data_IF_406564438092
#
_entry.id   IF_406564438092
#
_cell.length_a   1.000
_cell.length_b   1.000
_cell.length_c   1.000
_cell.angle_alpha   90.00
_cell.angle_beta   90.00
_cell.angle_gamma   90.00
#
_symmetry.space_group_name_H-M   'P 1'
#
loop_
_entity.id
_entity.type
_entity.pdbx_description
1 polymer ?
#
# COMPACT_ATOMS: atom_id res chain seq x y z
N UNK A 1 -48.44 17.96 -27.23
CA UNK A 1 -47.28 19.38 -26.88
C UNK A 1 -46.61 19.14 -26.59
N UNK A 2 -45.61 19.25 -27.38
CA UNK A 2 -43.85 19.15 -27.31
C UNK A 2 -43.13 19.76 -25.76
N UNK A 3 -42.24 19.39 -25.20
CA UNK A 3 -41.42 19.84 -24.45
C UNK A 3 -39.78 19.10 -25.02
N UNK A 4 -38.98 19.29 -25.68
CA UNK A 4 -37.43 18.72 -25.68
C UNK A 4 -36.88 19.28 -24.30
N UNK A 5 -36.31 17.89 -23.98
CA UNK A 5 -35.16 18.39 -22.81
C UNK A 5 -33.93 17.77 -23.32
N UNK A 6 -32.95 18.47 -24.01
CA UNK A 6 -31.74 18.14 -24.40
C UNK A 6 -31.07 17.98 -23.06
N UNK A 7 -30.60 16.58 -22.72
CA UNK A 7 -29.87 15.86 -22.10
C UNK A 7 -28.12 16.10 -22.84
N UNK A 8 -27.39 16.96 -21.99
CA UNK A 8 -25.93 16.81 -22.04
C UNK A 8 -24.93 15.38 -22.10
N UNK A 9 -24.05 15.16 -22.53
CA UNK A 9 -23.98 13.53 -21.90
C UNK A 9 -22.47 13.99 -21.30
N UNK A 10 -22.99 14.12 -19.63
CA UNK A 10 -22.00 13.89 -18.97
C UNK A 10 -21.39 12.79 -18.81
N UNK A 11 -19.85 12.84 -19.47
CA UNK A 11 -19.21 11.39 -19.94
C UNK A 11 -17.77 11.68 -19.42
N UNK A 12 -17.12 12.09 -18.47
CA UNK A 12 -16.23 12.66 -18.03
C UNK A 12 -16.16 12.33 -15.92
N UNK A 13 -15.97 10.85 -15.57
CA UNK A 13 -15.96 9.97 -14.63
C UNK A 13 -15.92 9.19 -13.92
N UNK A 14 -14.83 8.71 -14.61
CA UNK A 14 -14.57 7.46 -13.63
C UNK A 14 -12.93 6.92 -13.25
N UNK A 15 -12.44 8.01 -13.20
CA UNK A 15 -10.86 7.32 -12.39
C UNK A 15 -10.67 8.41 -12.27
N UNK A 16 -11.47 8.92 -10.77
CA UNK A 16 -10.34 10.05 -9.83
C UNK A 16 -11.66 10.58 -8.91
N UNK A 17 -11.35 10.25 -7.82
CA UNK A 17 -11.96 10.57 -6.47
C UNK A 17 -12.12 9.55 -4.84
N UNK A 18 -11.56 9.14 -4.18
CA UNK A 18 -11.50 9.29 -2.98
C UNK A 18 -10.56 9.51 -1.98
N UNK A 19 -10.15 10.34 -1.77
CA UNK A 19 -9.39 10.74 -0.39
C UNK A 19 -9.98 11.20 0.41
N UNK A 20 -10.08 10.95 1.20
CA UNK A 20 -9.87 10.86 3.23
C UNK A 20 -9.96 13.02 3.34
N UNK A 21 -10.48 12.46 4.43
CA UNK A 21 -10.37 14.15 5.47
C UNK A 21 -9.37 14.09 6.32
N UNK A 22 -8.85 15.09 6.87
CA UNK A 22 -7.07 15.44 7.17
C UNK A 22 -7.72 16.27 8.41
N UNK A 23 -6.94 15.87 9.87
CA UNK A 23 -6.89 16.85 10.75
C UNK A 23 -5.48 17.16 11.12
N UNK A 24 -5.42 18.61 11.17
CA UNK A 24 -4.12 19.54 11.49
C UNK A 24 -3.38 19.50 12.74
N UNK A 25 -2.18 18.89 12.86
CA UNK A 25 -1.29 19.58 14.03
C UNK A 25 -0.11 20.49 13.34
N UNK A 26 0.08 21.81 13.89
CA UNK A 26 1.16 22.53 13.66
C UNK A 26 2.58 21.99 14.55
N UNK A 27 3.72 22.19 14.34
CA UNK A 27 5.30 22.05 14.64
C UNK A 27 6.04 23.43 14.38
N UNK A 28 6.22 23.87 15.73
CA UNK A 28 7.46 24.69 15.90
C UNK A 28 8.47 24.36 15.33
N UNK A 29 10.25 25.13 14.67
CA UNK A 29 11.06 24.75 14.77
C UNK A 29 11.71 24.74 15.71
N UNK A 30 13.25 24.01 16.06
CA UNK A 30 14.41 24.46 16.29
C UNK A 30 15.43 23.75 15.58
N UNK A 31 16.48 24.46 14.91
CA UNK A 31 18.07 24.49 15.26
C UNK A 31 19.17 22.99 15.01
N UNK A 32 19.51 22.68 14.13
CA UNK A 32 20.62 22.64 13.62
C UNK A 32 21.56 22.10 14.89
N UNK A 33 22.61 20.98 14.81
CA UNK A 33 23.65 20.93 14.99
C UNK A 33 24.36 19.96 13.78
N UNK A 34 25.43 20.72 13.18
CA UNK A 34 26.36 20.02 12.33
C UNK A 34 27.34 18.86 12.58
N UNK A 35 27.24 17.73 12.30
CA UNK A 35 28.50 16.46 12.98
C UNK A 35 28.80 16.12 11.36
N UNK A 36 29.57 16.44 10.80
CA UNK A 36 30.17 15.82 9.58
C UNK A 36 30.91 14.83 9.88
N UNK A 37 30.29 13.83 9.46
CA UNK A 37 30.28 12.21 9.02
C UNK A 37 30.87 12.30 7.49
N UNK A 38 32.34 11.82 7.40
CA UNK A 38 32.96 11.28 6.66
C UNK A 38 31.72 10.81 5.13
N UNK A 39 31.76 11.62 3.91
CA UNK A 39 30.88 11.40 3.07
C UNK A 39 30.94 9.73 2.26
N UNK A 40 30.21 8.59 2.52
CA UNK A 40 29.93 7.84 1.79
C UNK A 40 30.11 8.38 0.44
N UNK A 41 29.86 7.59 -0.61
CA UNK A 41 29.46 7.58 -2.03
C UNK A 41 27.96 8.24 -2.38
N UNK A 42 27.95 9.65 -2.52
CA UNK A 42 26.64 9.82 -2.49
C UNK A 42 25.69 8.95 -3.70
N UNK A 43 24.85 8.01 -3.25
CA UNK A 43 24.25 7.37 -4.18
C UNK A 43 23.78 7.89 -4.95
N UNK A 44 23.35 8.07 -6.07
CA UNK A 44 22.39 8.83 -7.15
C UNK A 44 21.24 8.15 -6.74
N UNK A 45 21.18 7.27 -6.55
CA UNK A 45 19.57 6.71 -6.09
C UNK A 45 19.12 6.48 -4.63
N UNK A 46 18.39 6.40 -3.90
CA UNK A 46 17.29 5.25 -3.17
C UNK A 46 16.22 4.34 -3.33
N UNK A 47 16.75 3.39 -2.89
CA UNK A 47 16.59 1.87 -2.76
C UNK A 47 15.39 1.91 -1.46
N UNK A 48 14.25 1.77 -2.09
CA UNK A 48 12.94 1.34 -1.11
C UNK A 48 12.43 -0.01 -1.19
N UNK A 49 12.43 -0.67 0.24
CA UNK A 49 11.68 -2.12 -0.08
C UNK A 49 10.26 -1.82 0.52
N UNK A 50 9.25 -2.48 -0.54
CA UNK A 50 7.67 -2.56 -0.09
C UNK A 50 7.58 -4.24 -0.70
N UNK A 51 6.66 -5.05 0.48
CA UNK A 51 6.40 -6.60 0.27
C UNK A 51 7.79 -6.92 0.44
N UNK A 52 7.44 -7.84 -0.72
CA UNK A 52 9.44 -8.86 -1.04
C UNK A 52 9.98 -8.06 -1.68
N UNK A 53 9.48 -7.11 -2.34
CA UNK A 53 10.64 -6.11 -3.21
C UNK A 53 11.24 -4.92 -3.15
N UNK A 54 12.12 -4.58 -4.28
CA UNK A 54 12.94 -3.68 -4.00
C UNK A 54 12.77 -2.75 -5.44
N UNK A 55 13.01 -1.34 -5.09
CA UNK A 55 12.72 -0.49 -6.38
C UNK A 55 13.44 0.70 -5.88
N UNK A 56 14.23 0.99 -7.04
CA UNK A 56 15.62 2.33 -6.91
C UNK A 56 14.92 3.32 -7.92
N UNK A 57 14.90 4.62 -6.92
CA UNK A 57 14.65 5.78 -7.37
C UNK A 57 15.74 7.06 -7.52
N UNK A 58 15.36 8.01 -7.74
CA UNK A 58 16.63 9.48 -7.75
C UNK A 58 16.61 9.36 -6.21
N UNK A 59 17.78 9.57 -5.74
CA UNK A 59 18.10 9.94 -3.99
C UNK A 59 17.35 11.43 -3.82
N UNK A 60 16.69 10.99 -2.82
CA UNK A 60 16.35 11.83 -1.96
C UNK A 60 14.97 12.14 -1.81
N UNK A 61 14.35 10.96 -2.84
CA UNK A 61 12.69 10.30 -3.10
C UNK A 61 12.38 10.06 -1.54
N UNK A 62 11.04 10.85 -1.63
CA UNK A 62 10.16 10.12 -0.32
C UNK A 62 8.72 9.58 -0.78
N UNK A 63 8.29 8.29 0.37
CA UNK A 63 7.02 7.86 0.27
C UNK A 63 6.09 8.93 0.73
N UNK A 64 5.41 9.12 0.05
CA UNK A 64 4.56 9.37 0.41
C UNK A 64 2.36 9.44 0.23
N UNK A 65 3.16 7.61 0.17
CA UNK A 65 1.23 7.15 0.56
C UNK A 65 2.22 5.65 0.44
N UNK A 66 1.30 4.68 1.21
CA UNK A 66 0.92 3.87 1.44
C UNK A 66 0.01 2.29 1.57
N UNK A 67 -0.46 1.67 1.38
CA UNK A 67 -1.68 0.97 1.48
C UNK A 67 -0.98 -0.71 1.93
N UNK A 68 -0.92 -1.10 3.21
CA UNK A 68 -0.63 -2.44 3.43
C UNK A 68 -1.16 -3.49 3.95
N UNK A 69 -1.48 -5.18 3.35
CA UNK A 69 -2.26 -5.87 3.87
C UNK A 69 -1.33 -7.17 4.22
N UNK A 70 -1.35 -8.04 5.27
CA UNK A 70 -0.52 -9.13 5.47
C UNK A 70 -1.02 -10.00 5.97
N UNK A 71 -1.39 -11.56 5.84
CA UNK A 71 -2.11 -12.34 5.91
C UNK A 71 -3.48 -12.02 6.59
N UNK A 72 -4.28 -11.38 5.58
CA UNK A 72 -5.59 -10.68 5.50
C UNK A 72 -5.87 -9.55 6.65
N UNK A 73 -4.67 -9.11 7.47
CA UNK A 73 -4.82 -7.88 7.82
C UNK A 73 -4.42 -6.78 7.44
N UNK A 74 -5.15 -5.60 7.08
CA UNK A 74 -4.75 -4.21 6.77
C UNK A 74 -4.26 -3.73 8.13
N UNK A 75 -3.15 -2.78 7.67
CA UNK A 75 -1.85 -2.43 8.18
C UNK A 75 -2.42 -0.84 8.75
N UNK A 76 -2.27 -0.41 9.35
CA UNK A 76 -2.80 1.37 9.64
C UNK A 76 -1.49 1.90 9.92
N UNK A 77 -1.05 3.20 9.15
CA UNK A 77 0.22 4.09 9.46
C UNK A 77 0.56 3.67 10.70
N UNK A 78 1.80 3.82 10.82
CA UNK A 78 2.54 3.58 12.12
C UNK A 78 2.56 5.00 12.82
N UNK A 79 2.20 4.97 13.90
CA UNK A 79 2.20 6.13 14.96
C UNK A 79 2.66 5.99 16.28
N UNK A 80 3.49 7.57 15.49
CA UNK A 80 4.76 7.93 17.21
C UNK A 80 3.80 7.89 18.16
N UNK A 81 3.84 7.32 19.19
CA UNK A 81 3.50 7.50 20.58
C UNK A 81 4.58 7.12 21.56
N UNK A 82 4.34 7.70 22.75
CA UNK A 82 5.04 7.77 23.99
C UNK A 82 4.27 5.96 24.71
N UNK A 83 4.92 5.47 25.48
CA UNK A 83 4.34 4.26 26.36
C UNK A 83 3.20 4.73 27.15
N UNK A 84 3.23 5.37 27.33
CA UNK A 84 2.17 6.08 28.57
C UNK A 84 1.17 5.83 27.81
N UNK A 85 0.82 6.77 26.52
CA UNK A 85 0.24 7.39 25.52
C UNK A 85 -0.87 5.77 25.20
N UNK A 86 0.33 5.14 24.62
CA UNK A 86 0.12 3.79 24.45
C UNK A 86 -0.98 2.59 25.47
N UNK A 87 -0.20 2.54 26.76
CA UNK A 87 -0.94 1.80 27.77
C UNK A 87 -2.19 2.76 28.11
N UNK A 88 -2.33 3.67 27.81
CA UNK A 88 -3.58 4.54 28.41
C UNK A 88 -5.22 4.32 27.14
N UNK A 89 -4.24 4.39 25.62
CA UNK A 89 -4.87 4.22 24.58
C UNK A 89 -6.05 2.65 25.03
N UNK A 90 -4.60 1.90 24.95
CA UNK A 90 -5.27 0.40 25.19
C UNK A 90 -6.07 0.21 26.78
N UNK A 91 -5.88 1.11 27.54
CA UNK A 91 -7.14 0.84 28.86
C UNK A 91 -8.12 1.60 28.82
N UNK A 92 -8.55 2.51 27.64
CA UNK A 92 -9.29 3.39 27.05
C UNK A 92 -10.53 2.37 26.19
N UNK A 93 -9.52 1.72 25.25
CA UNK A 93 -10.14 0.75 24.22
C UNK A 93 -10.84 -0.71 25.30
N UNK A 94 -10.04 -0.98 26.21
CA UNK A 94 -10.67 -1.85 26.66
C UNK A 94 -11.78 -1.73 27.19
N UNK A 95 -11.75 -0.52 28.49
CA UNK A 95 -13.28 0.31 29.11
C UNK A 95 -14.10 0.33 28.35
N UNK A 96 -13.68 0.79 26.84
CA UNK A 96 -15.13 1.17 26.09
C UNK A 96 -15.92 0.12 25.92
N UNK A 97 -14.93 -1.14 25.30
CA UNK A 97 -15.64 -1.96 24.70
C UNK A 97 -16.22 -2.89 25.62
N UNK A 98 -15.54 -3.01 26.82
CA UNK A 98 -16.37 -3.53 28.26
C UNK A 98 -17.64 -3.20 28.84
N UNK A 99 -17.57 -1.92 28.72
CA UNK A 99 -19.01 -1.10 29.25
C UNK A 99 -19.81 -0.74 28.11
N UNK A 100 -19.86 -0.69 27.00
CA UNK A 100 -20.92 -0.92 25.75
C UNK A 100 -21.45 -2.30 25.96
N UNK A 101 -22.64 -2.37 25.89
CA UNK A 101 -23.61 -3.36 26.17
C UNK A 101 -24.19 -3.97 24.86
N UNK A 102 -23.66 -5.01 23.88
CA UNK A 102 -24.29 -5.61 22.94
C UNK A 102 -25.56 -6.35 23.41
N UNK A 103 -26.42 -6.59 21.77
CA UNK A 103 -27.72 -7.08 21.90
C UNK A 103 -27.64 -8.09 22.73
N UNK A 104 -26.94 -9.07 22.20
CA UNK A 104 -26.59 -10.77 22.28
C UNK A 104 -25.82 -11.47 23.80
N UNK A 105 -24.67 -10.43 23.84
CA UNK A 105 -23.42 -11.03 24.51
C UNK A 105 -23.35 -9.62 25.59
N UNK A 106 -22.84 -9.90 26.79
CA UNK A 106 -22.35 -8.94 27.65
C UNK A 106 -21.96 -7.43 27.32
N UNK A 107 -21.15 -7.61 26.14
CA UNK A 107 -20.69 -6.01 26.25
C UNK A 107 -20.33 -6.43 24.51
N UNK A 108 -19.33 -5.13 24.28
CA UNK A 108 -18.92 -5.50 22.34
C UNK A 108 -17.60 -5.93 22.70
N UNK A 109 -16.77 -6.26 23.85
CA UNK A 109 -15.66 -6.76 23.89
C UNK A 109 -16.15 -8.76 23.96
N UNK A 110 -15.31 -9.26 23.26
CA UNK A 110 -15.63 -10.59 22.94
C UNK A 110 -14.17 -11.25 23.79
N UNK A 111 -13.26 -11.16 23.66
CA UNK A 111 -11.95 -11.82 23.47
C UNK A 111 -10.99 -10.31 23.69
N UNK A 112 -10.14 -10.19 24.50
CA UNK A 112 -8.86 -9.73 24.64
C UNK A 112 -7.55 -10.33 25.28
N UNK A 113 -6.37 -10.90 24.17
CA UNK A 113 -5.19 -11.46 24.50
C UNK A 113 -4.19 -10.47 24.97
N UNK A 114 -3.57 -10.78 25.72
CA UNK A 114 -2.40 -9.63 26.09
C UNK A 114 -0.79 -10.61 25.75
N UNK A 115 -0.25 -10.92 24.32
CA UNK A 115 0.53 -11.70 24.06
C UNK A 115 2.07 -11.47 25.18
N UNK A 116 2.42 -9.90 25.15
CA UNK A 116 3.32 -9.62 25.88
C UNK A 116 2.67 -8.33 26.58
N UNK A 117 3.46 -7.72 27.27
CA UNK A 117 3.54 -5.81 27.80
C UNK A 117 3.15 -5.07 26.68
N UNK A 118 3.59 -5.04 26.06
CA UNK A 118 3.73 -4.01 24.79
C UNK A 118 2.62 -4.81 23.58
N UNK A 119 2.26 -5.63 23.79
CA UNK A 119 1.10 -5.86 22.49
C UNK A 119 -0.74 -6.38 22.82
N UNK A 120 -1.52 -6.01 22.51
CA UNK A 120 -2.90 -5.95 22.60
C UNK A 120 -3.63 -6.70 21.65
N UNK A 121 -4.17 -7.69 21.23
CA UNK A 121 -5.21 -8.34 20.66
C UNK A 121 -6.89 -8.31 21.00
N UNK A 122 -7.59 -7.65 20.58
CA UNK A 122 -9.13 -7.06 20.72
C UNK A 122 -9.88 -7.81 20.26
N UNK A 123 -10.54 -8.83 20.27
CA UNK A 123 -11.75 -9.05 19.58
C UNK A 123 -13.14 -8.38 19.74
N UNK A 124 -13.63 -8.01 18.95
CA UNK A 124 -14.82 -7.33 18.91
C UNK A 124 -16.01 -7.04 18.26
N UNK A 125 -17.07 -6.63 19.07
CA UNK A 125 -18.09 -6.15 17.85
C UNK A 125 -18.34 -4.96 17.82
N UNK A 126 -18.49 -4.55 16.04
CA UNK A 126 -18.04 -3.26 15.88
C UNK A 126 -18.92 -2.45 16.84
N UNK A 127 -20.55 -3.50 16.47
CA UNK A 127 -21.83 -2.23 17.18
C UNK A 127 -22.91 -3.05 17.78
N UNK A 128 -23.67 -2.70 18.25
CA UNK A 128 -24.28 -3.44 19.20
C UNK A 128 -25.13 -4.81 19.03
N UNK A 129 -25.43 -4.65 17.79
CA UNK A 129 -26.34 -5.58 17.14
C UNK A 129 -25.61 -6.36 15.92
N UNK A 130 -24.49 -6.10 15.78
CA UNK A 130 -23.63 -6.98 15.23
C UNK A 130 -23.27 -8.98 15.55
N UNK A 131 -23.51 -9.31 14.88
CA UNK A 131 -23.82 -10.86 15.10
C UNK A 131 -22.86 -12.17 14.14
N UNK A 132 -22.16 -11.32 13.07
CA UNK A 132 -21.94 -12.43 12.00
C UNK A 132 -20.41 -12.09 11.10
N UNK A 133 -19.63 -10.98 12.02
CA UNK A 133 -18.70 -10.34 11.97
C UNK A 133 -17.76 -9.79 12.88
N UNK A 134 -16.75 -10.26 13.94
CA UNK A 134 -15.93 -10.06 15.01
C UNK A 134 -14.64 -9.20 14.30
N UNK A 135 -14.96 -7.92 15.00
CA UNK A 135 -13.67 -7.07 13.94
C UNK A 135 -12.52 -7.51 15.07
N UNK A 136 -11.18 -8.11 14.80
CA UNK A 136 -10.00 -8.44 15.38
C UNK A 136 -8.76 -7.51 15.10
N UNK A 137 -8.64 -6.47 16.22
CA UNK A 137 -7.38 -5.91 15.94
C UNK A 137 -6.15 -6.07 16.97
N UNK A 138 -4.79 -6.24 16.46
CA UNK A 138 -3.64 -6.72 17.18
C UNK A 138 -3.38 -5.01 17.04
N UNK A 139 -2.57 -4.78 18.29
CA UNK A 139 -1.58 -3.50 18.55
C UNK A 139 -0.10 -4.09 19.24
N UNK A 140 0.91 -3.53 18.67
CA UNK A 140 2.13 -3.53 19.09
C UNK A 140 2.86 -2.32 19.16
N UNK A 141 3.26 -2.03 20.53
CA UNK A 141 4.56 -0.45 20.61
C UNK A 141 5.19 -1.37 20.78
N UNK A 142 6.58 -0.19 19.58
CA UNK A 142 8.13 -0.78 19.82
C UNK A 142 8.47 0.52 19.27
N UNK A 143 9.30 0.75 20.71
CA UNK A 143 10.86 1.76 20.54
C UNK A 143 9.73 3.42 19.83
N UNK A 144 8.83 3.56 20.89
CA UNK A 144 8.05 4.99 20.59
C UNK A 144 7.30 5.04 19.61
N UNK A 145 6.79 3.79 18.96
CA UNK A 145 6.26 3.25 17.64
C UNK A 145 5.09 2.90 17.72
N UNK A 146 3.43 2.61 17.74
CA UNK A 146 2.35 2.25 17.94
C UNK A 146 2.26 1.45 16.30
N UNK A 147 1.97 0.16 15.90
CA UNK A 147 1.58 -0.48 14.97
C UNK A 147 0.43 -1.29 15.36
N UNK A 148 -0.61 -0.99 14.23
CA UNK A 148 -2.15 -1.61 14.09
C UNK A 148 -2.42 -2.35 13.22
N UNK A 149 -2.77 -3.43 13.16
CA UNK A 149 -3.32 -4.42 12.57
C UNK A 149 -4.91 -4.46 12.58
N UNK A 150 -5.69 -4.54 11.62
CA UNK A 150 -6.59 -4.68 11.54
C UNK A 150 -7.07 -6.08 10.27
N UNK A 151 -7.98 -7.32 11.22
CA UNK A 151 -8.90 -7.99 10.83
C UNK A 151 -10.03 -8.30 10.32
N UNK A 152 -10.99 -9.42 10.07
CA UNK A 152 -12.12 -9.50 10.58
C UNK A 152 -12.10 -11.41 10.78
N UNK A 153 -13.03 -11.52 12.07
CA UNK A 153 -13.61 -13.17 12.09
C UNK A 153 -14.95 -13.65 11.77
N UNK A 154 -15.49 -14.35 10.32
CA UNK A 154 -16.26 -14.57 10.75
C UNK A 154 -17.25 -15.74 11.55
N UNK A 155 -18.42 -15.60 12.01
CA UNK A 155 -18.40 -16.16 13.43
C UNK A 155 -19.81 -17.16 12.83
N UNK A 156 -19.71 -17.77 11.35
CA UNK A 156 -20.06 -19.07 10.85
C UNK A 156 -19.92 -20.07 11.36
N UNK A 157 -20.65 -21.05 11.74
CA UNK A 157 -19.65 -22.66 11.86
C UNK A 157 -18.72 -22.90 11.21
N UNK A 158 -17.41 -23.40 11.97
CA UNK A 158 -16.34 -23.12 11.29
C UNK A 158 -16.75 -25.21 10.50
N UNK A 159 -15.81 -25.62 9.39
CA UNK A 159 -16.25 -27.00 9.01
C UNK A 159 -15.74 -27.97 10.50
N UNK A 160 -15.95 -28.66 10.16
CA UNK A 160 -15.70 -29.94 11.24
C UNK A 160 -14.78 -30.34 11.09
N UNK A 161 -14.05 -30.23 12.52
CA UNK A 161 -12.76 -30.57 12.63
C UNK A 161 -11.75 -29.71 12.51
N UNK A 162 -12.12 -28.20 12.06
CA UNK A 162 -11.30 -27.11 11.66
C UNK A 162 -11.40 -25.95 12.50
N UNK A 163 -11.23 -24.92 13.65
CA UNK A 163 -10.61 -24.06 14.46
C UNK A 163 -11.71 -23.10 13.88
N UNK A 164 -12.32 -22.62 14.64
CA UNK A 164 -13.02 -21.52 14.14
C UNK A 164 -12.42 -19.91 13.80
N UNK A 165 -13.25 -19.73 12.93
CA UNK A 165 -12.46 -18.49 12.08
C UNK A 165 -12.07 -17.35 13.02
N UNK A 166 -12.79 -16.87 14.31
CA UNK A 166 -12.29 -16.25 15.79
C UNK A 166 -11.00 -16.73 15.76
N UNK A 167 -10.81 -17.74 16.58
CA UNK A 167 -9.52 -18.91 16.91
C UNK A 167 -8.57 -18.23 15.55
N UNK A 168 -8.52 -18.74 14.47
CA UNK A 168 -7.54 -18.79 13.75
C UNK A 168 -6.85 -17.24 13.17
N UNK A 169 -8.03 -15.87 13.23
CA UNK A 169 -7.77 -14.70 12.95
C UNK A 169 -7.11 -14.35 14.55
N UNK A 170 -6.92 -14.60 15.37
CA UNK A 170 -5.99 -14.56 16.92
C UNK A 170 -4.69 -14.95 16.33
N UNK A 171 -4.76 -16.00 16.29
CA UNK A 171 -3.37 -16.73 15.85
C UNK A 171 -2.72 -15.98 14.91
N UNK A 172 -3.30 -16.09 14.06
CA UNK A 172 -2.74 -15.30 12.81
C UNK A 172 -2.25 -13.56 13.23
N UNK A 173 -2.90 -13.01 14.12
CA UNK A 173 -2.64 -11.62 14.66
C UNK A 173 -1.53 -11.90 15.63
N UNK A 174 -1.21 -13.28 16.98
CA UNK A 174 -0.49 -13.07 17.30
C UNK A 174 0.97 -13.67 16.51
N UNK A 175 0.91 -14.20 15.24
CA UNK A 175 2.56 -14.26 14.58
C UNK A 175 2.79 -13.34 13.80
N UNK A 176 1.43 -12.23 13.37
CA UNK A 176 2.22 -11.30 12.92
C UNK A 176 2.72 -10.01 13.71
N UNK A 177 1.75 -9.97 15.00
CA UNK A 177 2.73 -9.49 16.41
C UNK A 177 4.34 -9.91 16.58
N UNK A 178 4.21 -11.42 16.45
CA UNK A 178 5.59 -11.49 16.76
C UNK A 178 6.74 -11.62 15.92
N UNK A 179 6.54 -11.34 14.37
CA UNK A 179 7.22 -10.79 13.64
C UNK A 179 7.45 -9.45 13.21
N UNK A 180 7.04 -8.75 14.21
CA UNK A 180 7.35 -7.72 14.01
C UNK A 180 8.33 -6.80 14.91
N UNK A 181 8.71 -5.70 13.78
CA UNK A 181 9.74 -4.80 14.49
C UNK A 181 9.70 -3.63 13.37
N UNK A 182 10.43 -2.83 14.16
CA UNK A 182 10.57 -1.02 13.55
C UNK A 182 11.68 -1.82 12.08
N UNK A 183 11.63 -0.54 10.93
CA UNK A 183 12.58 -0.32 9.82
C UNK A 183 12.49 0.91 9.70
N UNK A 184 13.84 1.57 9.18
CA UNK A 184 14.06 2.43 8.83
C UNK A 184 13.46 2.25 7.02
N UNK A 185 13.12 3.39 6.55
CA UNK A 185 12.77 3.80 4.98
C UNK A 185 14.08 2.87 4.43
N UNK A 186 14.97 3.44 4.19
CA UNK A 186 16.21 2.75 3.35
C UNK A 186 16.80 1.64 4.16
N UNK A 187 16.45 1.23 4.72
CA UNK A 187 17.44 -0.18 5.47
C UNK A 187 16.34 -1.44 4.40
N UNK A 188 17.28 -1.90 4.06
CA UNK A 188 17.24 -3.37 3.55
C UNK A 188 17.28 -4.58 4.14
N UNK A 189 16.34 -5.26 4.61
CA UNK A 189 16.13 -6.66 5.32
C UNK A 189 16.96 -8.01 4.68
N UNK A 190 17.63 -8.31 5.08
CA UNK A 190 18.50 -9.09 4.72
C UNK A 190 17.84 -10.56 4.89
N UNK A 191 16.70 -10.71 5.75
CA UNK A 191 15.91 -11.38 6.66
C UNK A 191 14.66 -11.82 5.43
N UNK A 192 13.97 -13.25 4.95
CA UNK A 192 12.65 -13.26 4.84
C UNK A 192 11.65 -12.92 5.33
N UNK A 193 10.85 -11.98 4.71
CA UNK A 193 9.25 -11.31 5.63
C UNK A 193 9.06 -10.03 4.18
N UNK A 194 7.94 -9.19 4.96
CA UNK A 194 7.61 -8.48 4.35
C UNK A 194 7.94 -6.76 4.67
N UNK A 195 8.04 -5.96 3.69
CA UNK A 195 8.59 -4.49 4.53
C UNK A 195 7.33 -3.87 3.73
N UNK A 196 7.03 -2.49 4.88
CA UNK A 196 5.81 -1.78 4.74
C UNK A 196 6.32 0.04 5.13
N UNK A 197 5.68 0.51 5.51
CA UNK A 197 6.68 1.80 5.60
C UNK A 197 6.43 2.13 7.30
N UNK A 198 7.72 1.89 7.80
CA UNK A 198 7.94 2.17 8.91
C UNK A 198 8.51 1.27 9.93
N UNK A 199 8.43 -0.27 8.95
CA UNK A 199 8.09 -1.99 9.35
C UNK A 199 8.64 -2.67 8.93
N UNK A 200 9.02 -3.89 9.44
CA UNK A 200 8.96 -5.53 9.24
C UNK A 200 8.36 -6.21 9.44
N UNK A 201 7.62 -7.53 8.96
CA UNK A 201 7.39 -8.56 9.66
C UNK A 201 8.08 -9.53 8.87
N UNK A 202 9.08 -10.23 9.71
CA UNK A 202 10.43 -11.04 9.84
C UNK A 202 9.45 -12.84 8.97
N UNK A 203 9.06 -13.70 8.05
CA UNK A 203 8.22 -14.87 7.80
C UNK A 203 9.26 -15.14 6.27
N UNK A 204 9.79 -16.57 6.58
CA UNK A 204 10.26 -17.07 5.18
C UNK A 204 8.57 -17.74 4.63
N UNK A 205 7.99 -17.99 5.30
CA UNK A 205 6.69 -18.30 4.21
C UNK A 205 6.12 -17.01 3.56
N UNK A 206 5.34 -17.29 2.60
CA UNK A 206 4.44 -16.59 1.72
C UNK A 206 3.22 -16.48 2.28
N UNK A 207 2.80 -15.35 2.80
CA UNK A 207 1.12 -15.14 3.09
C UNK A 207 0.84 -14.32 1.99
N UNK A 208 -0.57 -14.38 2.59
CA UNK A 208 -1.88 -13.65 1.90
C UNK A 208 -1.50 -11.72 1.78
N UNK A 209 -0.23 -11.37 0.93
CA UNK A 209 0.37 -10.38 0.97
C UNK A 209 -0.04 -9.50 0.36
N UNK A 210 -0.22 -8.20 0.29
CA UNK A 210 -0.55 -7.06 -0.89
C UNK A 210 -0.01 -5.63 -0.58
N UNK A 211 1.00 -5.23 -1.30
CA UNK A 211 1.77 -4.05 -0.59
C UNK A 211 1.01 -3.35 -1.91
N UNK A 212 0.77 -1.91 -1.95
CA UNK A 212 1.10 -0.51 -2.16
C UNK A 212 1.92 0.70 -1.84
N UNK A 213 2.75 1.34 -2.32
CA UNK A 213 3.38 2.10 -1.92
C UNK A 213 3.11 3.35 -3.17
N UNK A 214 3.18 4.86 -2.61
CA UNK A 214 3.66 5.81 -3.65
C UNK A 214 4.89 6.52 -3.01
N UNK A 215 5.32 6.97 -3.92
CA UNK A 215 6.76 7.52 -3.92
C UNK A 215 6.95 8.57 -4.72
N UNK A 216 6.86 9.92 -3.79
CA UNK A 216 7.58 11.32 -4.24
C UNK A 216 8.77 11.51 -5.33
N UNK A 217 8.62 11.77 -6.48
CA UNK A 217 10.08 11.76 -6.80
C UNK A 217 10.68 12.70 -6.34
N UNK A 218 12.16 12.79 -5.85
CA UNK A 218 13.09 14.11 -5.76
C UNK A 218 13.27 14.69 -7.52
N UNK A 219 13.17 16.18 -6.90
CA UNK A 219 13.44 17.09 -7.72
C UNK A 219 12.00 17.19 -9.12
N UNK A 220 11.28 16.29 -8.49
CA UNK A 220 9.12 16.23 -9.43
C UNK A 220 8.29 16.53 -8.54
N UNK A 221 8.29 17.32 -7.95
CA UNK A 221 7.01 17.53 -6.97
C UNK A 221 5.64 17.28 -7.56
N UNK A 222 5.57 17.32 -8.99
CA UNK A 222 4.61 16.97 -9.85
C UNK A 222 4.71 15.91 -10.30
N UNK A 223 5.68 14.61 -9.76
CA UNK A 223 5.60 13.14 -9.92
C UNK A 223 5.81 12.58 -8.92
N UNK A 224 5.51 11.04 -9.51
CA UNK A 224 5.36 10.09 -7.84
C UNK A 224 5.25 8.81 -9.26
N UNK A 225 6.07 7.66 -8.55
CA UNK A 225 6.07 6.23 -8.87
C UNK A 225 5.15 5.76 -8.16
N UNK A 226 4.11 4.57 -8.28
CA UNK A 226 3.46 3.61 -7.29
C UNK A 226 3.92 2.27 -8.03
N UNK A 227 3.95 1.34 -6.81
CA UNK A 227 3.73 0.16 -7.14
C UNK A 227 2.66 -0.72 -5.91
N UNK A 228 2.00 -1.58 -7.20
CA UNK A 228 1.17 -2.24 -5.94
C UNK A 228 1.39 -3.90 -6.37
N UNK A 229 1.31 -4.69 -5.52
CA UNK A 229 1.17 -6.17 -5.49
C UNK A 229 -0.03 -6.61 -4.88
N UNK A 230 -0.69 -7.06 -6.07
CA UNK A 230 -1.77 -8.16 -5.70
C UNK A 230 -1.65 -9.36 -5.03
N UNK A 231 -2.40 -10.19 -4.30
CA UNK A 231 -2.42 -11.35 -4.04
C UNK A 231 -2.87 -12.73 -4.43
N UNK A 232 -4.06 -12.07 -5.50
CA UNK A 232 -4.20 -13.21 -6.29
C UNK A 232 -4.32 -12.54 -7.44
N UNK A 233 -4.41 -13.97 -8.86
CA UNK A 233 -4.18 -13.57 -9.77
C UNK A 233 -5.26 -12.08 -10.26
N UNK A 234 -4.56 -11.39 -11.64
CA UNK A 234 -5.51 -10.28 -12.21
C UNK A 234 -5.95 -10.90 -13.28
N UNK A 235 -5.58 -11.99 -13.75
CA UNK A 235 -5.80 -12.56 -15.18
C UNK A 235 -7.43 -13.18 -15.06
N UNK A 236 -8.13 -13.76 -13.90
CA UNK A 236 -9.17 -14.36 -13.50
C UNK A 236 -10.11 -13.14 -13.41
N UNK A 237 -9.69 -11.88 -13.32
CA UNK A 237 -10.96 -10.93 -13.09
C UNK A 237 -10.46 -9.64 -14.22
N UNK A 238 -9.55 -9.83 -15.19
CA UNK A 238 -9.71 -8.82 -16.15
C UNK A 238 -8.87 -8.91 -17.40
N UNK A 239 -9.13 -8.77 -18.38
CA UNK A 239 -8.83 -8.88 -19.48
C UNK A 239 -6.90 -8.60 -19.79
N UNK A 240 -6.42 -8.65 -20.37
CA UNK A 240 -4.71 -7.52 -20.28
C UNK A 240 -4.76 -6.43 -20.33
N UNK A 241 -3.56 -6.28 -20.18
CA UNK A 241 -3.25 -4.28 -19.78
C UNK A 241 -3.87 -3.50 -21.47
N UNK A 242 -3.45 -4.46 -22.74
CA UNK A 242 -3.17 -4.11 -23.87
C UNK A 242 -4.35 -3.74 -24.60
N UNK A 243 -5.37 -5.13 -24.12
CA UNK A 243 -6.53 -4.90 -24.47
C UNK A 243 -7.30 -4.09 -23.99
N UNK A 244 -7.61 -4.30 -22.65
CA UNK A 244 -8.14 -3.12 -21.54
C UNK A 244 -8.19 -1.71 -21.90
N UNK A 245 -6.92 -1.32 -22.04
CA UNK A 245 -6.69 0.38 -22.79
C UNK A 245 -7.11 0.15 -24.12
N UNK A 246 -7.07 -0.58 -25.10
CA UNK A 246 -7.83 -0.67 -26.13
C UNK A 246 -9.03 -0.32 -26.32
N UNK A 247 -9.78 -0.98 -25.37
CA UNK A 247 -11.23 -0.77 -24.91
C UNK A 247 -11.99 0.58 -24.34
N UNK A 248 -10.88 0.95 -23.50
CA UNK A 248 -10.73 2.59 -23.23
C UNK A 248 -10.99 3.56 -24.13
N UNK A 249 -9.88 3.60 -24.89
CA UNK A 249 -9.54 4.54 -25.91
C UNK A 249 -10.85 4.38 -27.12
N UNK A 250 -11.14 3.31 -27.29
CA UNK A 250 -12.24 3.18 -28.01
C UNK A 250 -13.61 4.21 -27.43
N UNK A 251 -13.50 3.71 -26.54
CA UNK A 251 -14.93 4.32 -25.64
C UNK A 251 -14.75 5.87 -25.06
N UNK A 252 -13.60 5.99 -25.65
CA UNK A 252 -12.93 7.54 -25.66
C UNK A 252 -13.45 8.33 -26.80
N UNK A 253 -13.27 7.59 -28.26
CA UNK A 253 -14.02 8.10 -29.56
C UNK A 253 -13.08 9.38 -29.55
N UNK A 254 -13.67 10.52 -29.91
CA UNK A 254 -13.25 11.31 -30.08
C UNK A 254 -11.83 12.06 -29.33
N UNK A 255 -12.33 12.14 -28.05
CA UNK A 255 -11.46 12.34 -26.82
C UNK A 255 -10.09 11.78 -26.97
N UNK A 256 -9.75 10.48 -27.21
CA UNK A 256 -8.66 9.79 -27.24
C UNK A 256 -7.91 10.66 -28.18
N UNK A 257 -7.79 11.56 -29.17
CA UNK A 257 -6.79 12.20 -30.23
C UNK A 257 -6.40 13.52 -29.21
N UNK A 258 -6.72 13.59 -27.72
CA UNK A 258 -5.82 14.35 -26.68
C UNK A 258 -4.86 13.02 -25.84
N UNK A 259 -4.67 11.95 -26.44
CA UNK A 259 -4.11 11.02 -25.64
C UNK A 259 -2.36 10.80 -26.65
N UNK A 260 -1.48 11.25 -26.63
CA UNK A 260 -0.76 10.62 -27.31
C UNK A 260 0.28 9.50 -26.87
N UNK A 261 -0.44 8.25 -27.22
CA UNK A 261 1.04 7.17 -27.16
C UNK A 261 2.31 7.66 -27.71
N UNK A 262 3.43 7.06 -26.81
CA UNK A 262 4.69 7.16 -26.51
C UNK A 262 5.40 5.80 -26.90
N UNK A 263 5.16 4.67 -26.12
CA UNK A 263 5.21 3.69 -26.59
C UNK A 263 4.66 2.41 -25.79
N UNK A 264 4.24 1.19 -26.28
CA UNK A 264 3.13 0.28 -26.12
C UNK A 264 3.66 -1.01 -26.42
N UNK A 265 3.29 -2.13 -26.10
CA UNK A 265 3.90 -3.43 -25.93
C UNK A 265 4.20 -4.71 -25.09
N UNK A 266 4.55 -5.57 -25.18
CA UNK A 266 5.21 -6.40 -24.16
C UNK A 266 6.50 -6.16 -23.49
N UNK A 267 6.85 -6.09 -22.57
CA UNK A 267 7.97 -5.50 -22.07
C UNK A 267 8.47 -6.75 -20.21
N UNK A 268 9.63 -7.26 -20.60
CA UNK A 268 9.96 -7.88 -19.36
C UNK A 268 10.83 -6.89 -18.72
N UNK A 269 10.62 -7.41 -17.35
CA UNK A 269 10.84 -6.87 -16.30
C UNK A 269 11.61 -7.96 -15.22
N UNK A 270 12.94 -7.94 -15.34
CA UNK A 270 13.68 -9.18 -14.26
C UNK A 270 12.88 -10.13 -15.04
N UNK A 271 12.06 -11.03 -14.23
CA UNK A 271 12.12 -12.46 -14.37
C UNK A 271 10.66 -12.40 -15.65
N UNK A 272 10.24 -11.33 -15.24
CA UNK A 272 8.29 -11.38 -15.04
C UNK A 272 8.28 -10.72 -16.88
N UNK A 273 7.31 -11.88 -17.09
CA UNK A 273 6.46 -11.08 -18.31
C UNK A 273 5.34 -10.33 -18.19
N UNK A 274 5.43 -9.03 -18.35
CA UNK A 274 4.47 -8.36 -18.69
C UNK A 274 4.08 -7.14 -20.05
N UNK A 275 3.25 -6.38 -19.82
CA UNK A 275 3.06 -5.15 -20.74
C UNK A 275 3.17 -3.60 -20.16
N UNK A 276 3.11 -2.73 -21.14
CA UNK A 276 3.86 -1.60 -20.79
C UNK A 276 2.67 -0.79 -21.65
N UNK A 277 2.23 0.52 -21.18
CA UNK A 277 1.03 1.55 -22.21
C UNK A 277 1.97 2.67 -21.61
N UNK A 278 2.33 3.37 -22.73
CA UNK A 278 3.09 5.17 -21.71
C UNK A 278 2.71 5.82 -22.62
N UNK A 279 1.78 6.79 -22.18
CA UNK A 279 0.86 7.93 -23.09
C UNK A 279 0.91 9.26 -22.24
N UNK A 280 1.52 10.60 -22.76
CA UNK A 280 0.87 11.72 -22.55
C UNK A 280 -0.48 12.22 -22.75
N UNK A 281 -1.23 12.92 -21.73
CA UNK A 281 -2.55 13.55 -22.01
C UNK A 281 -2.70 14.53 -21.02
N UNK A 282 -3.55 15.41 -20.98
CA UNK A 282 -4.31 16.29 -20.20
C UNK A 282 -4.84 15.42 -19.10
N UNK A 283 -4.23 15.96 -17.85
CA UNK A 283 -4.58 15.45 -16.68
C UNK A 283 -5.67 16.44 -16.17
N UNK A 284 -6.56 16.64 -14.83
CA UNK A 284 -8.32 17.08 -14.71
C UNK A 284 -8.02 18.09 -14.01
N UNK A 285 -6.48 18.67 -14.50
CA UNK A 285 -6.16 20.26 -14.09
C UNK A 285 -5.88 20.68 -15.33
N UNK A 286 -6.35 20.02 -16.72
CA UNK A 286 -6.00 21.00 -18.40
C UNK A 286 -4.23 20.80 -18.47
N UNK A 287 -3.58 20.34 -17.18
CA UNK A 287 -2.42 20.55 -17.73
C UNK A 287 -2.15 19.19 -18.29
N UNK A 288 -0.64 19.43 -19.35
CA UNK A 288 -0.57 17.76 -19.66
C UNK A 288 0.64 17.22 -18.80
N UNK A 289 0.86 15.60 -18.30
CA UNK A 289 1.34 15.01 -17.94
C UNK A 289 1.53 13.48 -18.53
N UNK A 290 2.13 12.69 -17.75
CA UNK A 290 2.62 11.35 -17.97
C UNK A 290 1.46 10.78 -17.53
N UNK A 291 1.33 9.26 -18.14
CA UNK A 291 0.53 8.02 -17.18
C UNK A 291 1.31 7.16 -18.03
N UNK A 292 1.68 6.58 -17.32
CA UNK A 292 2.81 5.28 -17.32
C UNK A 292 2.57 4.36 -16.57
N UNK A 293 2.79 2.94 -17.25
CA UNK A 293 2.38 1.97 -16.76
C UNK A 293 2.18 0.59 -17.28
N UNK A 294 2.98 -0.63 -16.57
CA UNK A 294 3.52 -1.53 -16.38
C UNK A 294 3.11 -2.58 -15.80
N UNK A 295 2.58 -3.56 -16.12
CA UNK A 295 1.67 -4.77 -15.39
C UNK A 295 1.71 -6.16 -15.85
N UNK A 296 1.86 -7.01 -14.65
CA UNK A 296 2.22 -8.11 -15.06
C UNK A 296 0.89 -9.05 -14.47
N UNK A 297 -0.16 -9.53 -14.66
CA UNK A 297 -1.15 -10.56 -14.27
C UNK A 297 -0.95 -11.40 -13.07
N UNK A 298 0.06 -12.25 -13.92
CA UNK A 298 0.24 -13.55 -12.14
C UNK A 298 -0.64 -14.05 -12.10
N UNK A 299 -0.07 -14.67 -11.09
CA UNK A 299 -1.15 -15.98 -10.13
C UNK A 299 -1.38 -15.11 -8.46
N UNK A 300 -0.43 -13.96 -8.22
CA UNK A 300 -0.41 -13.76 -6.59
C UNK A 300 1.05 -14.07 -6.15
N UNK A 301 1.84 -15.17 -6.36
CA UNK A 301 3.22 -15.37 -5.95
C UNK A 301 4.05 -14.70 -6.56
N UNK A 302 5.24 -15.58 -5.36
CA UNK A 302 6.43 -14.23 -5.62
C UNK A 302 7.31 -14.43 -7.23
N UNK A 303 7.00 -15.98 -7.75
CA UNK A 303 7.50 -16.34 -8.68
C UNK A 303 6.91 -15.84 -9.94
N UNK A 304 5.06 -15.76 -9.92
CA UNK A 304 4.48 -14.88 -10.46
C UNK A 304 3.42 -14.15 -10.28
N UNK A 305 4.23 -13.59 -10.19
CA UNK A 305 3.11 -11.48 -9.23
C UNK A 305 2.50 -11.52 -9.96
N UNK A 306 1.34 -10.70 -9.51
CA UNK A 306 0.31 -9.97 -9.72
C UNK A 306 0.60 -8.54 -9.76
N UNK A 307 1.55 -7.81 -10.36
CA UNK A 307 1.99 -6.22 -10.13
C UNK A 307 1.42 -5.56 -11.02
N UNK A 308 1.91 -4.07 -10.49
CA UNK A 308 1.52 -2.90 -11.15
C UNK A 308 2.25 -2.29 -10.59
N UNK A 309 3.20 -1.32 -11.76
CA UNK A 309 3.78 -0.19 -11.55
C UNK A 309 3.60 1.34 -12.36
N UNK A 310 3.40 2.09 -11.88
CA UNK A 310 2.89 3.60 -12.41
C UNK A 310 4.04 4.84 -12.28
N UNK A 311 4.23 5.55 -13.41
CA UNK A 311 4.76 6.99 -12.97
C UNK A 311 3.39 7.97 -13.49
N UNK A 312 3.63 8.44 -12.83
CA UNK A 312 2.43 9.97 -13.12
C UNK A 312 3.43 11.19 -12.73
N UNK A 313 3.05 12.19 -13.47
CA UNK A 313 3.67 13.88 -13.67
C UNK A 313 2.19 14.63 -13.97
N UNK A 314 2.59 15.71 -13.61
CA UNK A 314 1.79 16.92 -13.12
C UNK A 314 0.70 16.33 -12.54
N UNK A 315 0.51 15.79 -11.69
CA UNK A 315 -0.68 15.59 -10.22
C UNK A 315 -0.75 16.82 -10.08
N UNK A 316 -1.60 17.34 -8.93
CA UNK A 316 -1.71 18.30 -8.48
C UNK A 316 -1.19 18.81 -7.19
N UNK A 317 -0.62 19.66 -6.52
CA UNK A 317 -0.25 19.86 -5.48
C UNK A 317 -1.53 19.43 -4.01
N UNK A 318 -0.88 19.69 -2.78
CA UNK A 318 -1.28 19.13 -1.73
C UNK A 318 -2.35 20.09 -1.66
N UNK A 319 -2.41 21.19 -2.24
CA UNK A 319 -3.87 22.53 -1.94
C UNK A 319 -4.81 21.94 -2.95
N UNK A 320 -4.19 21.61 -3.89
CA UNK A 320 -5.12 20.90 -5.43
C UNK A 320 -4.73 21.68 -6.55
N UNK A 321 -3.51 22.29 -6.77
CA UNK A 321 -3.03 23.57 -7.85
C UNK A 321 -2.71 22.67 -8.84
N UNK A 322 -3.12 22.86 -9.87
CA UNK A 322 -2.35 22.32 -11.08
C UNK A 322 -1.40 22.57 -11.24
N UNK A 323 -0.06 21.53 -11.52
CA UNK A 323 1.07 21.57 -11.90
C UNK A 323 1.82 21.32 -12.87
N UNK A 324 2.30 21.98 -13.70
CA UNK A 324 2.93 21.52 -14.88
C UNK A 324 4.53 20.86 -14.97
N UNK A 325 4.43 19.35 -15.65
CA UNK A 325 5.46 18.81 -15.80
C UNK A 325 6.76 19.40 -16.04
N UNK A 326 7.79 19.01 -15.50
CA UNK A 326 9.01 19.39 -16.04
C UNK A 326 9.93 18.57 -17.16
N UNK A 327 9.42 17.24 -16.97
CA UNK A 327 9.74 16.85 -17.88
C UNK A 327 9.75 16.13 -19.26
N UNK A 328 10.23 16.31 -19.88
CA UNK A 328 9.90 16.23 -21.40
C UNK A 328 9.65 14.65 -21.24
N UNK A 329 8.89 14.17 -22.50
CA UNK A 329 8.44 12.65 -23.26
C UNK A 329 9.60 12.11 -22.53
N UNK A 330 10.60 12.47 -23.51
CA UNK A 330 12.09 11.54 -23.64
C UNK A 330 12.72 11.06 -21.78
N UNK A 331 13.00 12.64 -20.95
CA UNK A 331 13.15 12.15 -20.04
C UNK A 331 11.87 11.60 -18.84
N UNK A 332 11.15 11.79 -18.88
CA UNK A 332 10.02 10.48 -18.20
C UNK A 332 10.39 9.03 -18.68
N UNK A 333 10.47 8.71 -20.02
CA UNK A 333 10.58 7.31 -20.43
C UNK A 333 11.90 6.97 -19.92
N UNK A 334 13.23 8.00 -19.65
CA UNK A 334 14.20 7.39 -19.52
C UNK A 334 14.27 6.99 -17.96
N UNK A 335 13.43 7.93 -17.07
CA UNK A 335 13.12 7.49 -15.66
C UNK A 335 12.12 6.43 -15.76
N UNK A 336 11.32 6.12 -16.39
CA UNK A 336 10.62 5.42 -16.38
C UNK A 336 11.42 3.77 -16.95
N UNK A 337 12.10 3.66 -18.11
CA UNK A 337 13.30 2.89 -17.79
C UNK A 337 13.48 2.39 -16.87
N UNK A 338 14.75 3.46 -15.93
CA UNK A 338 16.00 3.63 -14.86
C UNK A 338 14.69 2.53 -13.54
N UNK A 339 13.34 2.83 -13.24
CA UNK A 339 12.47 2.73 -12.26
C UNK A 339 12.28 0.93 -12.73
N UNK A 340 11.21 0.24 -13.95
CA UNK A 340 11.61 -0.52 -14.17
C UNK A 340 12.88 -1.73 -14.24
N UNK A 341 13.59 -1.27 -14.56
CA UNK A 341 14.97 -1.96 -15.00
C UNK A 341 15.44 -1.85 -13.19
N UNK A 342 15.33 -1.37 -12.06
CA UNK A 342 15.22 -1.55 -10.93
C UNK A 342 14.97 -3.10 -10.31
N UNK A 343 13.36 -3.02 -10.47
CA UNK A 343 12.48 -3.36 -9.88
C UNK A 343 13.04 -4.90 -10.11
N UNK A 344 13.00 -5.40 -8.45
CA UNK A 344 13.43 -6.67 -8.57
C UNK A 344 13.03 -7.21 -7.03
N UNK A 345 13.41 -8.48 -6.99
CA UNK A 345 12.91 -9.07 -5.65
C UNK A 345 13.89 -9.43 -4.65
N UNK A 346 13.89 -8.41 -3.49
CA UNK A 346 14.96 -8.89 -2.57
C UNK A 346 15.63 -9.58 -2.32
N UNK A 347 16.77 -9.47 -2.53
CA UNK A 347 17.65 -10.44 -1.84
C UNK A 347 17.79 -11.16 -0.49
N UNK A 348 17.68 -12.37 -0.07
CA UNK A 348 17.62 -12.54 1.58
C UNK A 348 18.60 -13.94 1.25
N UNK A 349 19.32 -13.65 2.76
CA UNK A 349 20.43 -15.13 3.25
C UNK A 349 19.51 -16.15 3.16
N UNK A 350 19.46 -16.71 2.45
CA UNK A 350 18.89 -18.34 2.81
C UNK A 350 19.51 -19.17 4.81
N UNK A 351 19.16 -18.69 5.44
CA UNK A 351 19.55 -19.97 6.75
C UNK A 351 18.93 -20.80 6.20
N UNK A 352 20.08 -22.27 5.51
CA UNK A 352 20.37 -23.57 5.84
C UNK A 352 19.64 -24.31 7.20
N UNK A 353 18.18 -24.11 7.08
CA UNK A 353 17.58 -24.87 7.90
C UNK A 353 17.76 -26.57 7.31
N UNK A 354 19.11 -27.39 7.93
CA UNK A 354 19.04 -28.72 8.36
C UNK A 354 17.77 -28.96 8.11
N UNK A 355 17.61 -29.91 6.94
CA UNK A 355 15.87 -31.16 6.91
C UNK A 355 16.69 -32.15 8.04
N UNK A 356 15.71 -32.53 9.22
CA UNK A 356 16.60 -33.74 9.65
C UNK A 356 16.06 -35.10 8.30
#
# INVERSE_FOLDING_TARGET
MTMKRTLRPILFLALLALLWLADISLQTGSSIMKSAYASEPVRDVSTFCTGRFLLDLPAGSVVSGGNYRYDYARLDKPKAMSLEEFEAEMVAKEKALRSTKHKVEPSLLRVLVKPDPYSRIFVYWEESFITSIAQVDGYRWIDGTRYLFKSEAGMSKPRTGTKSYQEDAVERMQAILAGLRTRSTYEIPTEPGYCFDGGFIANPEWEMEEAAIDIDIAGHPDAYVSVWFYPLARSAHSEPLLDRVGGVLQMLGRMATSVHVLRRGDRKVGPYQGQEFLVTAPNSGGVRGHSFLWETEGEGTLDAPALKIELTTGHRDKNGNAQQTRLTDEQAMKLWDQVLDSFRLRPVIETKESRP
#
